data_IF_198420401000
#
_entry.id   IF_198420401000
#
_cell.length_a   1.000
_cell.length_b   1.000
_cell.length_c   1.000
_cell.angle_alpha   90.00
_cell.angle_beta   90.00
_cell.angle_gamma   90.00
#
_symmetry.space_group_name_H-M   'P 1'
#
loop_
_entity.id
_entity.type
_entity.pdbx_description
1 polymer ?
#
# COMPACT_ATOMS: atom_id res chain seq x y z
N UNK A 1 -7.68 -15.60 -25.48
CA UNK A 1 -6.81 -16.33 -25.94
C UNK A 1 -5.82 -15.83 -25.63
N UNK A 2 -4.39 -16.55 -25.84
CA UNK A 2 -3.38 -15.75 -26.12
C UNK A 2 -2.57 -14.85 -27.03
N UNK A 3 -3.75 -15.32 -28.73
CA UNK A 3 -3.51 -14.75 -29.61
C UNK A 3 -3.69 -13.18 -29.63
N UNK A 4 -5.31 -13.30 -28.93
CA UNK A 4 -5.77 -11.45 -28.47
C UNK A 4 -4.81 -10.98 -27.93
N UNK A 5 -4.30 -11.40 -26.83
CA UNK A 5 -3.57 -10.56 -25.81
C UNK A 5 -2.37 -10.51 -26.34
N UNK A 6 -1.62 -11.29 -27.28
CA UNK A 6 -0.47 -10.71 -27.70
C UNK A 6 -0.42 -9.61 -29.33
N UNK A 7 -1.91 -9.84 -29.47
CA UNK A 7 -2.32 -8.66 -30.40
C UNK A 7 -2.23 -7.50 -29.84
N UNK A 8 -3.25 -7.60 -28.92
CA UNK A 8 -3.25 -6.14 -28.08
C UNK A 8 -1.57 -5.51 -28.29
N UNK A 9 -0.95 -6.44 -26.95
CA UNK A 9 0.35 -5.93 -26.88
C UNK A 9 1.58 -5.49 -27.61
N UNK A 10 1.29 -5.99 -28.96
CA UNK A 10 2.27 -6.06 -30.34
C UNK A 10 1.45 -4.20 -30.45
N UNK A 11 -0.24 -4.09 -30.50
CA UNK A 11 -0.52 -3.05 -31.35
C UNK A 11 0.21 -1.22 -30.13
N UNK A 12 -0.49 -2.51 -29.27
CA UNK A 12 0.81 -1.11 -28.17
C UNK A 12 1.86 -1.26 -28.63
N UNK A 13 2.63 -1.95 -28.29
CA UNK A 13 4.05 -1.81 -28.89
C UNK A 13 4.25 -0.92 -30.39
N UNK A 14 3.28 -1.12 -31.04
CA UNK A 14 3.73 -0.02 -32.49
C UNK A 14 3.86 1.15 -32.41
N UNK A 15 2.57 1.52 -31.48
CA UNK A 15 2.36 2.71 -31.01
C UNK A 15 2.80 3.41 -29.82
N UNK A 16 3.55 2.96 -29.41
CA UNK A 16 3.97 3.22 -27.91
C UNK A 16 5.56 2.88 -27.67
N UNK A 17 6.10 2.32 -28.62
CA UNK A 17 7.40 2.21 -28.43
C UNK A 17 8.32 3.56 -28.31
N UNK A 18 8.36 4.62 -28.82
CA UNK A 18 8.80 5.99 -28.49
C UNK A 18 8.35 6.72 -27.02
N UNK A 19 9.24 7.17 -26.06
CA UNK A 19 8.77 7.86 -25.04
C UNK A 19 7.61 8.71 -25.36
N UNK A 20 6.79 9.34 -24.31
CA UNK A 20 5.46 9.75 -24.44
C UNK A 20 5.04 9.90 -23.18
N UNK A 21 4.79 11.21 -22.84
CA UNK A 21 4.74 11.52 -21.22
C UNK A 21 3.12 10.83 -20.50
N UNK A 22 2.24 10.44 -22.02
CA UNK A 22 0.63 9.98 -21.21
C UNK A 22 0.68 8.87 -21.10
N UNK A 23 1.50 7.98 -22.01
CA UNK A 23 1.58 6.62 -22.44
C UNK A 23 2.73 5.67 -21.18
N UNK A 24 3.07 6.72 -20.79
CA UNK A 24 5.02 6.56 -20.30
C UNK A 24 4.78 7.18 -19.13
N UNK A 25 3.58 7.02 -18.46
CA UNK A 25 3.11 7.91 -17.12
C UNK A 25 3.94 6.61 -16.02
N UNK A 26 4.14 6.93 -14.80
CA UNK A 26 5.40 6.23 -13.98
C UNK A 26 4.62 5.32 -13.59
N UNK A 27 2.95 5.21 -12.81
CA UNK A 27 2.71 3.87 -12.23
C UNK A 27 1.77 3.34 -13.40
N UNK A 28 1.38 3.54 -14.71
CA UNK A 28 0.69 2.84 -15.57
C UNK A 28 1.95 2.26 -16.45
N UNK A 29 2.99 2.90 -16.56
CA UNK A 29 4.14 1.68 -16.62
C UNK A 29 4.60 0.98 -15.73
N UNK A 30 4.78 0.99 -14.48
CA UNK A 30 5.21 0.22 -13.94
C UNK A 30 3.62 -1.04 -13.57
N UNK A 31 2.53 -0.73 -13.72
CA UNK A 31 1.10 -1.85 -13.82
C UNK A 31 1.34 -2.71 -14.84
N UNK A 32 1.74 -2.07 -16.23
CA UNK A 32 1.86 -2.62 -17.03
C UNK A 32 2.79 -3.76 -17.46
N UNK A 33 4.02 -3.63 -16.82
CA UNK A 33 5.54 -4.19 -16.91
C UNK A 33 4.97 -5.40 -16.06
N UNK A 34 4.48 -5.26 -14.60
CA UNK A 34 4.30 -6.09 -13.80
C UNK A 34 2.78 -7.00 -14.42
N UNK A 35 2.01 -6.38 -15.02
CA UNK A 35 0.87 -7.25 -15.64
C UNK A 35 0.91 -8.10 -17.26
N UNK A 36 2.50 -7.47 -18.05
CA UNK A 36 2.57 -8.10 -18.81
C UNK A 36 3.83 -9.21 -18.74
N UNK A 37 4.38 -9.42 -17.64
CA UNK A 37 5.74 -10.23 -16.91
C UNK A 37 4.80 -11.39 -16.11
N UNK A 38 3.87 -10.81 -15.58
CA UNK A 38 3.72 -11.61 -14.03
C UNK A 38 2.68 -12.55 -14.86
N UNK A 39 1.92 -12.37 -16.24
CA UNK A 39 0.88 -13.09 -17.12
C UNK A 39 1.41 -13.53 -18.39
N UNK A 40 3.22 -13.72 -18.60
CA UNK A 40 4.07 -14.25 -19.71
C UNK A 40 3.27 -15.38 -20.66
N UNK A 41 2.48 -16.49 -19.76
CA UNK A 41 1.91 -17.23 -20.55
C UNK A 41 1.08 -16.92 -21.59
N UNK A 42 0.43 -15.89 -21.14
CA UNK A 42 -0.86 -15.18 -22.03
C UNK A 42 -0.22 -14.35 -22.93
N UNK A 43 0.66 -13.50 -22.91
CA UNK A 43 1.67 -12.36 -22.93
C UNK A 43 3.08 -12.93 -24.12
N UNK A 44 3.75 -13.62 -24.19
CA UNK A 44 4.44 -14.00 -24.07
C UNK A 44 5.41 -15.69 -25.12
N UNK A 45 4.39 -16.55 -24.51
CA UNK A 45 4.42 -17.63 -24.38
C UNK A 45 3.82 -18.16 -25.97
N UNK A 46 4.82 -19.07 -26.75
CA UNK A 46 4.12 -19.31 -28.40
C UNK A 46 3.83 -18.58 -29.10
N UNK A 47 4.18 -16.99 -29.07
CA UNK A 47 4.38 -16.18 -30.18
C UNK A 47 5.69 -16.10 -30.70
N UNK A 48 5.50 -15.72 -31.95
CA UNK A 48 6.51 -15.44 -33.05
C UNK A 48 8.33 -14.78 -32.45
N UNK A 49 9.41 -14.95 -32.74
CA UNK A 49 10.88 -14.25 -32.30
C UNK A 49 10.51 -13.02 -32.55
N UNK A 50 9.79 -12.05 -33.37
CA UNK A 50 10.02 -10.84 -33.76
C UNK A 50 8.96 -10.10 -32.66
N UNK A 51 7.75 -10.59 -32.33
CA UNK A 51 7.31 -9.80 -31.37
C UNK A 51 8.20 -10.42 -29.24
N UNK A 52 8.58 -10.97 -29.55
CA UNK A 52 9.60 -11.47 -28.86
C UNK A 52 10.96 -10.67 -28.28
N UNK A 53 11.09 -10.44 -29.13
CA UNK A 53 12.69 -9.99 -29.38
C UNK A 53 11.82 -7.77 -29.35
N UNK A 54 10.77 -7.76 -29.69
CA UNK A 54 10.36 -6.19 -29.38
C UNK A 54 9.65 -5.65 -28.10
N UNK A 55 9.09 -7.18 -27.71
CA UNK A 55 8.57 -7.11 -26.34
C UNK A 55 9.65 -7.06 -25.24
N UNK A 56 10.57 -8.16 -25.40
CA UNK A 56 11.82 -8.09 -24.56
C UNK A 56 12.17 -6.36 -24.59
N UNK A 57 12.73 -5.57 -25.87
CA UNK A 57 13.45 -4.49 -25.72
C UNK A 57 12.18 -3.66 -25.32
N UNK A 58 11.36 -3.65 -25.62
CA UNK A 58 10.41 -2.66 -24.37
C UNK A 58 9.83 -2.82 -23.19
N UNK A 59 10.30 -3.78 -22.53
CA UNK A 59 10.02 -4.57 -21.25
C UNK A 59 11.28 -3.06 -20.60
N UNK A 60 12.51 -4.05 -21.17
CA UNK A 60 13.90 -3.18 -20.77
C UNK A 60 14.22 -1.55 -20.52
N UNK A 61 13.79 -1.12 -21.61
CA UNK A 61 13.47 -0.23 -21.95
C UNK A 61 12.51 0.96 -21.01
N UNK A 62 11.54 0.26 -20.47
CA UNK A 62 10.44 0.93 -19.59
C UNK A 62 11.08 0.74 -18.22
N UNK A 63 12.05 -0.24 -18.04
CA UNK A 63 11.95 -0.50 -16.87
C UNK A 63 14.08 0.44 -16.50
N UNK A 64 14.43 0.66 -17.49
CA UNK A 64 14.88 1.67 -17.27
C UNK A 64 14.81 2.74 -17.16
N UNK A 65 13.60 3.56 -17.80
CA UNK A 65 12.99 4.66 -17.82
C UNK A 65 12.66 4.91 -16.26
N UNK A 66 11.90 3.95 -15.58
CA UNK A 66 11.21 3.51 -14.02
C UNK A 66 12.66 4.10 -13.31
N UNK A 67 13.45 3.18 -13.60
CA UNK A 67 14.43 3.45 -12.33
C UNK A 67 15.13 4.88 -12.79
N UNK A 68 15.14 5.69 -13.79
CA UNK A 68 15.70 6.84 -13.59
C UNK A 68 14.78 8.32 -13.30
N UNK A 69 13.19 7.67 -12.71
CA UNK A 69 12.36 8.51 -12.49
C UNK A 69 12.31 8.33 -11.17
N UNK A 70 12.58 7.26 -10.60
CA UNK A 70 11.94 6.69 -9.19
C UNK A 70 12.33 7.55 -7.88
N UNK A 71 13.66 7.94 -7.98
CA UNK A 71 13.93 9.51 -7.10
C UNK A 71 12.73 10.72 -7.25
N UNK A 72 11.99 11.09 -8.53
CA UNK A 72 11.35 12.30 -8.55
C UNK A 72 9.84 11.89 -7.87
N UNK A 73 9.41 10.49 -7.51
CA UNK A 73 8.37 10.61 -7.43
C UNK A 73 7.72 10.75 -5.74
N UNK A 74 7.14 11.23 -5.45
CA UNK A 74 6.58 11.58 -3.69
C UNK A 74 6.20 10.53 -3.44
N UNK A 75 5.01 9.83 -4.18
CA UNK A 75 4.15 8.92 -3.76
C UNK A 75 4.65 7.92 -3.15
N UNK A 76 4.74 7.64 -2.08
CA UNK A 76 5.51 6.57 -1.71
C UNK A 76 4.78 4.80 -2.12
N UNK A 77 3.48 4.79 -2.16
CA UNK A 77 2.87 3.74 -2.95
C UNK A 77 3.24 3.35 -4.72
N UNK A 78 2.91 4.66 -5.31
CA UNK A 78 3.48 4.89 -6.51
C UNK A 78 5.17 4.32 -6.72
N UNK A 79 6.11 4.98 -5.68
CA UNK A 79 7.36 4.12 -5.89
C UNK A 79 6.98 2.60 -5.59
N UNK A 80 6.52 2.16 -4.48
CA UNK A 80 6.52 0.94 -4.44
C UNK A 80 6.41 -0.18 -5.54
N UNK A 81 5.07 0.45 -6.31
CA UNK A 81 4.86 -0.20 -7.32
C UNK A 81 5.56 -0.20 -8.44
N UNK A 82 6.59 1.19 -9.07
CA UNK A 82 7.75 1.24 -9.32
C UNK A 82 9.15 0.27 -9.39
N UNK A 83 9.18 0.00 -7.96
CA UNK A 83 10.59 -0.69 -7.34
C UNK A 83 10.08 -2.13 -8.00
N UNK A 84 8.57 -2.36 -7.58
CA UNK A 84 8.24 -4.36 -7.74
C UNK A 84 8.41 -4.48 -9.07
N UNK A 85 8.10 -3.40 -10.49
CA UNK A 85 8.33 -3.79 -11.22
C UNK A 85 9.68 -3.83 -12.06
N UNK A 86 10.52 -2.95 -11.24
CA UNK A 86 12.24 -2.97 -11.78
C UNK A 86 12.94 -4.34 -11.36
N UNK A 87 12.26 -4.39 -9.91
CA UNK A 87 12.71 -6.25 -9.51
C UNK A 87 12.31 -7.51 -10.51
N UNK A 88 11.04 -7.34 -10.81
CA UNK A 88 10.23 -8.18 -11.94
C UNK A 88 10.99 -8.50 -12.76
N UNK A 89 11.27 -7.32 -13.75
CA UNK A 89 12.40 -6.90 -14.93
C UNK A 89 13.61 -7.80 -14.42
N UNK A 90 14.48 -7.49 -13.34
CA UNK A 90 15.60 -8.08 -13.16
C UNK A 90 15.42 -9.17 -13.15
N UNK A 91 14.12 -10.03 -12.31
CA UNK A 91 14.22 -11.27 -12.85
C UNK A 91 13.92 -12.20 -13.47
N UNK A 92 13.29 -11.98 -14.41
CA UNK A 92 12.81 -11.86 -15.43
C UNK A 92 14.22 -12.36 -16.52
N UNK A 93 14.84 -11.32 -16.33
CA UNK A 93 15.90 -10.83 -17.81
C UNK A 93 17.05 -11.32 -17.01
N UNK A 94 17.88 -12.48 -17.39
CA UNK A 94 19.63 -12.63 -16.88
C UNK A 94 20.75 -12.21 -16.29
N UNK A 95 20.63 -11.01 -17.89
CA UNK A 95 21.59 -9.98 -18.01
C UNK A 95 21.05 -8.54 -17.11
N UNK A 96 20.28 -8.47 -16.33
CA UNK A 96 19.66 -7.18 -15.65
C UNK A 96 20.10 -7.89 -14.40
N UNK A 97 20.47 -8.17 -14.12
CA UNK A 97 21.42 -8.55 -12.31
C UNK A 97 21.39 -6.77 -11.70
N UNK A 98 21.95 -5.98 -12.39
CA UNK A 98 21.95 -4.70 -11.80
C UNK A 98 20.48 -3.76 -11.65
N UNK A 99 19.56 -4.44 -12.02
CA UNK A 99 17.69 -4.06 -11.61
C UNK A 99 17.71 -4.49 -10.21
N UNK A 100 17.78 -6.14 -10.50
CA UNK A 100 17.74 -6.33 -8.77
C UNK A 100 18.29 -5.49 -7.22
N UNK A 101 19.60 -5.21 -7.91
CA UNK A 101 20.68 -4.43 -6.66
C UNK A 101 19.71 -3.41 -6.60
N UNK A 102 19.53 -2.81 -7.28
CA UNK A 102 18.66 -0.94 -7.55
C UNK A 102 17.72 -1.13 -7.12
N UNK A 103 16.60 -2.17 -7.74
CA UNK A 103 15.58 -2.59 -7.47
C UNK A 103 15.45 -2.11 -5.30
N UNK A 104 16.05 -3.27 -5.09
CA UNK A 104 16.22 -3.86 -3.75
C UNK A 104 16.28 -3.09 -2.83
N UNK A 105 17.75 -1.97 -3.23
CA UNK A 105 18.46 -1.15 -2.14
C UNK A 105 17.02 -0.07 -2.59
N UNK A 106 16.00 0.10 -3.27
CA UNK A 106 15.05 1.78 -3.04
C UNK A 106 14.18 1.04 -2.50
N UNK A 107 13.96 -0.57 -2.71
CA UNK A 107 13.06 -1.29 -2.30
C UNK A 107 13.37 -1.08 -0.11
N UNK A 108 14.46 -1.36 0.18
CA UNK A 108 14.78 -1.30 1.40
C UNK A 108 14.68 0.16 1.94
N UNK A 109 15.51 1.68 1.43
CA UNK A 109 14.75 2.66 1.70
C UNK A 109 13.47 3.14 1.48
N UNK A 110 12.45 2.73 0.50
CA UNK A 110 10.94 2.79 0.71
C UNK A 110 10.28 2.70 1.76
N UNK A 111 10.77 1.16 2.65
CA UNK A 111 10.12 0.81 3.79
C UNK A 111 10.51 1.19 4.99
N UNK A 112 12.02 1.67 4.93
CA UNK A 112 12.50 2.02 6.16
C UNK A 112 11.94 3.77 6.21
N UNK A 113 11.56 4.46 5.11
CA UNK A 113 11.53 5.66 5.45
C UNK A 113 9.58 5.72 5.89
N UNK A 114 8.83 4.80 5.39
CA UNK A 114 7.24 4.71 5.70
C UNK A 114 6.89 4.06 6.68
N UNK A 115 7.76 2.71 7.16
CA UNK A 115 7.30 2.13 8.20
C UNK A 115 8.33 2.02 9.26
N UNK A 116 8.13 2.03 10.61
CA UNK A 116 8.56 2.27 11.95
C UNK A 116 9.15 0.49 11.87
N UNK A 117 9.72 0.32 13.54
CA UNK A 117 10.41 -0.95 13.52
C UNK A 117 9.43 -2.35 13.60
N UNK A 118 8.57 -1.66 13.92
CA UNK A 118 7.32 -2.99 13.94
C UNK A 118 6.35 -3.13 12.45
N UNK A 119 6.86 -2.95 11.34
CA UNK A 119 6.83 -2.94 10.18
C UNK A 119 5.27 -2.05 9.94
N UNK A 120 4.58 -1.31 10.73
CA UNK A 120 3.54 -0.28 10.75
C UNK A 120 3.49 1.19 10.09
N UNK A 121 2.79 1.70 9.30
CA UNK A 121 2.90 3.03 8.59
C UNK A 121 2.94 4.03 9.45
N UNK A 122 4.48 4.95 9.26
CA UNK A 122 4.58 5.92 9.89
C UNK A 122 3.49 6.80 9.69
N UNK A 123 2.84 7.43 8.84
CA UNK A 123 1.57 7.67 8.20
C UNK A 123 0.22 7.57 8.81
N UNK A 124 0.50 6.54 10.08
CA UNK A 124 -0.76 5.85 10.20
C UNK A 124 -1.75 5.22 9.37
N UNK A 125 -1.57 5.32 8.29
CA UNK A 125 -2.46 5.12 7.17
C UNK A 125 -2.62 3.33 6.93
N UNK A 126 -3.88 2.76 8.04
CA UNK A 126 -3.68 1.46 8.02
C UNK A 126 -3.92 0.86 6.54
N UNK A 127 -4.29 1.08 5.58
CA UNK A 127 -4.42 0.60 3.85
C UNK A 127 -2.80 0.36 3.52
N UNK A 128 -1.91 1.46 3.91
CA UNK A 128 -1.00 1.40 3.63
C UNK A 128 -0.13 0.22 3.88
N UNK A 129 -0.46 -0.76 4.85
CA UNK A 129 -0.22 -2.09 5.25
C UNK A 129 -0.91 -3.19 4.06
N UNK A 130 -1.60 -3.19 3.67
CA UNK A 130 -2.05 -3.71 2.81
C UNK A 130 -1.47 -3.59 1.58
N UNK A 131 -1.22 -2.51 0.96
CA UNK A 131 0.00 -2.19 0.15
C UNK A 131 0.96 -2.72 0.08
N UNK A 132 1.63 -2.39 1.03
CA UNK A 132 3.17 -2.83 1.07
C UNK A 132 3.25 -4.46 1.40
N UNK A 133 2.50 -5.34 2.41
CA UNK A 133 2.11 -6.54 2.23
C UNK A 133 2.00 -6.94 1.05
N UNK A 134 0.65 -6.73 0.27
CA UNK A 134 0.72 -7.48 -1.52
C UNK A 134 1.98 -7.28 -2.34
N UNK A 135 2.24 -5.93 -1.97
CA UNK A 135 3.74 -5.87 -3.29
C UNK A 135 5.06 -6.91 -2.83
N UNK A 136 5.16 -6.75 -1.42
CA UNK A 136 6.24 -7.68 -1.05
C UNK A 136 5.84 -9.06 -1.46
N UNK A 137 4.62 -9.63 -0.96
CA UNK A 137 4.07 -10.89 -1.38
C UNK A 137 4.25 -11.31 -2.88
N UNK A 138 4.46 -10.25 -3.58
CA UNK A 138 4.40 -10.45 -5.00
C UNK A 138 5.80 -10.41 -5.13
N UNK A 139 7.27 -9.83 -4.57
CA UNK A 139 8.15 -10.23 -5.36
C UNK A 139 8.20 -11.24 -4.38
N UNK A 140 8.38 -11.68 -3.44
CA UNK A 140 8.73 -12.85 -2.76
C UNK A 140 8.52 -14.12 -3.69
N UNK A 141 7.23 -14.16 -4.62
CA UNK A 141 6.37 -14.98 -4.99
C UNK A 141 7.27 -15.24 -6.39
N UNK A 142 7.51 -14.12 -6.81
CA UNK A 142 8.52 -13.68 -7.97
C UNK A 142 9.97 -13.93 -8.31
N UNK A 143 10.43 -14.10 -6.63
CA UNK A 143 11.70 -14.67 -6.24
C UNK A 143 11.87 -16.08 -6.17
N UNK A 144 10.99 -16.35 -5.63
CA UNK A 144 10.35 -18.06 -5.45
C UNK A 144 10.69 -18.51 -7.27
N UNK A 145 9.54 -18.12 -8.14
CA UNK A 145 9.44 -18.68 -9.15
C UNK A 145 10.75 -18.36 -10.10
N UNK A 146 11.79 -17.77 -9.51
CA UNK A 146 12.55 -17.42 -10.87
C UNK A 146 13.78 -18.45 -10.16
N UNK A 147 13.52 -19.14 -8.98
CA UNK A 147 14.62 -19.49 -8.21
C UNK A 147 16.07 -18.98 -8.11
N UNK A 148 15.71 -17.55 -7.61
CA UNK A 148 16.84 -16.57 -6.96
C UNK A 148 16.65 -16.34 -5.45
N UNK A 149 18.25 -16.60 -4.94
CA UNK A 149 18.05 -16.28 -3.74
C UNK A 149 17.02 -14.89 -2.71
N UNK A 150 16.75 -14.90 -2.11
CA UNK A 150 15.74 -13.57 -1.75
C UNK A 150 16.42 -13.15 -0.25
N UNK A 151 16.46 -11.58 -0.22
CA UNK A 151 16.82 -11.23 0.83
C UNK A 151 15.96 -11.30 2.10
N UNK A 152 16.28 -11.65 3.49
CA UNK A 152 16.00 -12.25 4.47
C UNK A 152 14.49 -10.41 5.13
N UNK A 153 15.23 -9.69 4.89
CA UNK A 153 14.42 -8.42 4.80
C UNK A 153 12.94 -8.38 4.27
N UNK A 154 12.71 -9.07 3.02
CA UNK A 154 11.04 -9.02 2.91
C UNK A 154 10.60 -10.07 3.49
N UNK A 155 11.10 -11.26 3.84
CA UNK A 155 10.30 -12.11 4.83
C UNK A 155 10.24 -11.38 5.98
N UNK A 156 11.04 -10.70 6.30
CA UNK A 156 10.98 -10.27 8.10
C UNK A 156 9.62 -9.24 8.22
N UNK A 157 9.87 -8.26 6.67
CA UNK A 157 8.19 -7.44 6.69
C UNK A 157 7.17 -7.97 6.09
N UNK A 158 7.28 -8.86 5.62
CA UNK A 158 5.82 -9.40 5.45
C UNK A 158 5.37 -11.06 6.42
N UNK A 159 6.28 -10.30 7.61
CA UNK A 159 5.95 -11.12 8.97
C UNK A 159 5.41 -10.09 9.82
N UNK A 160 5.62 -8.61 9.99
CA UNK A 160 5.53 -7.55 10.52
C UNK A 160 3.76 -6.94 9.88
N UNK A 161 4.15 -7.11 8.36
CA UNK A 161 2.93 -6.37 8.35
C UNK A 161 1.74 -7.57 8.32
N UNK A 162 1.69 -8.42 7.64
CA UNK A 162 1.02 -9.91 8.18
C UNK A 162 0.53 -9.56 9.70
N UNK A 163 0.94 -9.54 10.60
CA UNK A 163 0.38 -9.37 12.05
C UNK A 163 -0.51 -7.73 11.99
N UNK A 164 -0.21 -6.57 11.59
CA UNK A 164 -0.87 -5.70 10.90
C UNK A 164 -2.32 -6.01 10.50
N UNK A 165 -2.17 -6.69 9.36
CA UNK A 165 -3.21 -7.62 8.46
C UNK A 165 -4.20 -8.03 9.54
N UNK A 166 -3.00 -8.99 10.12
CA UNK A 166 -4.09 -9.32 10.74
C UNK A 166 -4.63 -9.35 12.53
N UNK A 167 -4.24 -8.00 12.70
CA UNK A 167 -4.66 -7.32 13.27
C UNK A 167 -5.99 -6.56 13.87
N UNK A 168 -6.04 -5.53 12.10
CA UNK A 168 -6.91 -4.92 11.38
C UNK A 168 -8.19 -5.60 10.58
N UNK A 169 -8.07 -6.74 10.05
CA UNK A 169 -8.95 -7.63 9.50
C UNK A 169 -9.48 -8.68 9.75
N UNK A 170 -8.23 -9.02 10.20
CA UNK A 170 -9.03 -10.94 10.59
C UNK A 170 -10.21 -11.30 11.42
N UNK A 171 -11.30 -11.64 11.04
CA UNK A 171 -12.50 -11.86 11.61
C UNK A 171 -13.25 -10.66 11.61
N UNK A 172 -13.13 -9.79 10.97
CA UNK A 172 -14.05 -8.53 10.79
C UNK A 172 -14.34 -8.29 9.00
N UNK A 173 -15.68 -8.67 8.78
CA UNK A 173 -15.61 -8.28 7.62
C UNK A 173 -15.60 -7.05 7.26
N UNK A 174 -15.67 -6.21 7.91
CA UNK A 174 -15.66 -4.76 7.65
C UNK A 174 -13.98 -4.09 7.27
N UNK A 175 -14.07 -2.40 6.63
CA UNK A 175 -12.98 -2.31 7.03
C UNK A 175 -12.82 -1.06 7.80
N UNK A 176 -11.79 -0.81 8.51
CA UNK A 176 -11.72 -0.08 9.76
C UNK A 176 -11.12 1.06 9.40
N UNK A 177 -12.13 2.25 9.76
CA UNK A 177 -11.89 3.44 8.94
C UNK A 177 -11.19 4.78 9.37
N UNK A 178 -9.52 4.28 9.51
CA UNK A 178 -9.10 5.04 10.24
C UNK A 178 -7.96 6.00 9.35
N UNK A 179 -7.41 6.74 9.27
CA UNK A 179 -6.72 7.65 9.02
C UNK A 179 -5.82 7.57 7.55
N UNK A 180 -7.05 7.75 6.98
CA UNK A 180 -6.91 7.76 5.67
C UNK A 180 -6.94 6.44 4.72
N UNK A 181 -7.64 5.72 5.54
CA UNK A 181 -8.53 4.27 5.13
C UNK A 181 -10.05 4.72 4.26
N UNK A 182 -10.40 4.04 3.43
CA UNK A 182 -11.58 4.16 3.12
C UNK A 182 -12.66 2.66 2.81
N UNK A 183 -13.37 2.23 2.41
CA UNK A 183 -14.23 1.10 2.11
C UNK A 183 -13.57 0.71 1.11
N UNK A 184 -12.83 -0.78 1.18
CA UNK A 184 -12.34 -1.35 -0.13
C UNK A 184 -12.93 -2.49 -0.23
N UNK A 185 -12.68 -3.20 -0.91
CA UNK A 185 -13.29 -4.69 -0.90
C UNK A 185 -11.97 -5.66 -0.69
N UNK A 186 -11.11 -5.76 0.67
CA UNK A 186 -10.27 -6.52 0.86
C UNK A 186 -10.69 -8.15 0.94
N UNK A 187 -11.95 -8.69 0.57
CA UNK A 187 -12.45 -9.92 0.17
C UNK A 187 -11.64 -10.68 -0.39
N UNK A 188 -11.07 -10.17 -1.76
CA UNK A 188 -9.93 -10.16 -2.86
C UNK A 188 -8.83 -10.58 -2.43
N UNK A 189 -8.43 -9.67 -1.51
CA UNK A 189 -7.11 -9.26 -0.71
C UNK A 189 -6.79 -10.83 0.09
N UNK A 190 -8.14 -11.36 1.24
CA UNK A 190 -7.94 -12.40 1.31
C UNK A 190 -7.70 -14.15 0.46
N UNK A 191 -8.92 -13.65 -0.17
CA UNK A 191 -8.93 -14.92 -1.32
C UNK A 191 -6.99 -15.11 -1.97
N UNK A 192 -6.99 -14.11 -2.18
CA UNK A 192 -5.45 -14.21 -2.94
C UNK A 192 -4.18 -14.83 -1.64
N UNK A 193 -4.44 -14.15 -0.55
CA UNK A 193 -3.29 -14.31 0.57
C UNK A 193 -3.83 -16.13 0.76
N UNK A 194 -5.12 -16.77 1.21
CA UNK A 194 -5.34 -17.91 1.27
C UNK A 194 -4.73 -18.82 -0.06
N UNK A 195 -5.22 -18.35 -1.59
CA UNK A 195 -4.69 -19.04 -2.51
C UNK A 195 -2.95 -19.42 -2.74
N UNK A 196 -2.08 -18.29 -1.76
CA UNK A 196 -0.86 -18.43 -1.82
C UNK A 196 -0.21 -19.17 -0.87
N UNK A 197 -1.16 -19.71 0.44
CA UNK A 197 -0.94 -19.80 1.61
C UNK A 197 -0.51 -19.49 3.02
N UNK A 198 -0.80 -18.23 2.82
CA UNK A 198 -0.65 -17.33 3.57
C UNK A 198 -1.83 -17.21 4.48
N UNK A 199 -1.13 -17.13 6.12
CA UNK A 199 -2.22 -17.33 7.01
C UNK A 199 -1.60 -16.23 8.60
N UNK A 200 -1.74 -14.99 8.47
CA UNK A 200 -1.60 -14.28 9.19
C UNK A 200 -2.37 -14.33 10.65
N UNK A 201 -1.52 -14.08 12.04
CA UNK A 201 -2.31 -13.86 13.31
C UNK A 201 -1.70 -13.27 14.59
N UNK A 202 -2.47 -12.50 14.82
CA UNK A 202 -2.04 -11.72 16.10
C UNK A 202 -3.59 -11.29 17.24
N UNK A 203 -3.15 -11.87 18.28
CA UNK A 203 -4.03 -12.14 19.40
C UNK A 203 -3.75 -11.47 20.04
N UNK A 204 -3.16 -10.24 20.18
CA UNK A 204 -2.26 -9.13 21.02
C UNK A 204 -3.39 -7.73 21.00
N UNK A 205 -3.73 -7.41 22.67
CA UNK A 205 -4.69 -6.17 22.49
C UNK A 205 -4.24 -5.14 22.12
N UNK A 206 -2.82 -4.69 22.04
CA UNK A 206 -2.75 -3.25 21.38
C UNK A 206 -1.38 -4.08 20.37
N UNK A 207 -1.35 -3.00 19.33
CA UNK A 207 -0.89 -3.07 18.10
C UNK A 207 -0.34 -1.53 18.02
N UNK A 208 0.77 -1.07 17.07
CA UNK A 208 1.24 0.35 16.83
C UNK A 208 0.43 1.18 17.43
N UNK A 209 0.04 1.13 19.17
CA UNK A 209 -1.07 2.23 19.42
C UNK A 209 -2.37 2.19 18.71
N UNK A 210 -2.91 0.93 18.75
CA UNK A 210 -4.49 0.37 18.24
C UNK A 210 -4.21 -0.27 19.77
N UNK A 211 -5.50 -0.19 20.00
CA UNK A 211 -6.29 -1.15 21.29
C UNK A 211 -7.58 -1.71 20.31
N UNK A 212 -7.63 -3.08 20.43
CA UNK A 212 -8.73 -3.82 20.13
C UNK A 212 -9.07 -4.78 21.23
N UNK A 213 -10.64 -4.79 21.74
CA UNK A 213 -11.13 -5.60 22.52
C UNK A 213 -12.41 -6.49 21.69
N UNK A 214 -11.85 -7.66 22.00
CA UNK A 214 -12.75 -8.81 20.98
C UNK A 214 -12.77 -9.96 22.24
N UNK A 215 -14.18 -10.22 21.61
CA UNK A 215 -14.99 -11.95 21.90
C UNK A 215 -15.25 -12.45 20.44
N UNK A 216 -16.08 -13.57 20.63
CA UNK A 216 -17.42 -14.12 19.85
C UNK A 216 -18.10 -13.01 19.03
N UNK A 217 -18.56 -12.45 19.67
CA UNK A 217 -19.85 -11.28 19.51
C UNK A 217 -19.56 -9.97 19.26
N UNK A 218 -18.52 -9.53 19.74
CA UNK A 218 -17.98 -8.20 19.75
C UNK A 218 -16.39 -7.56 19.58
N UNK A 219 -16.38 -6.69 18.60
CA UNK A 219 -14.76 -6.36 18.19
C UNK A 219 -15.05 -4.59 18.32
N UNK A 220 -13.97 -4.39 19.04
CA UNK A 220 -14.11 -2.85 19.42
C UNK A 220 -12.50 -2.58 19.01
N UNK A 221 -12.00 -1.73 18.26
CA UNK A 221 -10.80 -0.70 17.90
C UNK A 221 -10.69 0.45 17.89
N UNK A 222 -9.76 0.91 19.02
CA UNK A 222 -9.52 2.25 18.91
C UNK A 222 -8.14 2.76 18.59
N UNK A 223 -8.09 3.70 17.64
CA UNK A 223 -7.12 4.67 17.83
C UNK A 223 -6.48 5.07 19.16
N UNK A 224 -5.55 4.76 19.81
CA UNK A 224 -4.74 5.35 21.01
C UNK A 224 -3.11 6.07 20.72
N UNK A 225 -3.04 6.43 19.68
CA UNK A 225 -1.84 6.67 19.26
C UNK A 225 -1.41 8.57 18.88
N UNK A 226 -0.68 8.85 18.97
CA UNK A 226 0.07 10.08 18.67
C UNK A 226 -0.34 10.64 17.35
N UNK A 227 -0.48 11.99 16.79
CA UNK A 227 -0.87 12.12 15.50
C UNK A 227 0.79 12.29 15.08
N UNK A 228 1.14 11.53 13.49
CA UNK A 228 1.94 11.10 13.04
C UNK A 228 2.83 12.41 12.46
N UNK A 229 4.24 12.72 12.16
CA UNK A 229 4.84 13.57 11.99
C UNK A 229 4.37 14.27 10.70
N UNK A 230 4.15 15.33 10.41
CA UNK A 230 3.94 16.81 9.83
C UNK A 230 4.50 15.80 7.98
N UNK A 231 5.24 15.50 7.64
CA UNK A 231 5.81 14.55 6.56
C UNK A 231 4.97 13.45 5.96
N UNK A 232 4.21 12.70 7.33
CA UNK A 232 3.39 11.44 6.82
C UNK A 232 1.90 11.98 7.17
N UNK A 233 1.73 13.06 7.21
CA UNK A 233 0.22 13.31 7.60
C UNK A 233 -0.80 13.69 6.34
N UNK A 234 -0.45 13.70 5.43
CA UNK A 234 -1.25 13.92 4.18
C UNK A 234 -2.77 13.67 4.08
N UNK A 235 -2.83 12.07 4.45
CA UNK A 235 -4.03 11.55 4.87
C UNK A 235 -4.47 11.54 6.09
N UNK A 236 -3.34 11.70 6.99
CA UNK A 236 -3.93 12.10 8.39
C UNK A 236 -5.53 12.68 8.91
N UNK A 237 -6.57 11.91 9.95
CA UNK A 237 -7.58 12.83 10.37
C UNK A 237 -7.37 13.00 11.88
N UNK A 238 -8.46 13.76 12.18
CA UNK A 238 -8.14 13.96 13.65
C UNK A 238 -8.85 13.34 14.22
N UNK A 239 -8.75 12.21 14.25
CA UNK A 239 -9.59 10.85 14.88
C UNK A 239 -8.96 9.98 16.40
N UNK A 240 -8.56 10.93 17.00
CA UNK A 240 -7.23 10.92 18.54
C UNK A 240 -8.58 9.93 19.29
N UNK A 241 -8.23 8.82 19.63
CA UNK A 241 -9.25 8.01 20.47
C UNK A 241 -10.68 7.59 19.67
N UNK A 242 -11.05 7.40 18.28
CA UNK A 242 -12.09 7.45 17.71
C UNK A 242 -11.57 5.52 17.59
N UNK A 243 -12.85 5.36 17.62
CA UNK A 243 -13.06 3.64 17.44
C UNK A 243 -13.98 3.19 16.56
N UNK A 244 -14.08 1.95 16.14
CA UNK A 244 -15.42 1.34 15.64
C UNK A 244 -15.51 0.14 16.23
N UNK A 245 -16.78 0.07 16.38
CA UNK A 245 -17.66 -1.02 17.01
C UNK A 245 -18.18 -1.79 16.19
N UNK A 246 -17.83 -2.93 16.34
CA UNK A 246 -18.48 -4.10 15.61
C UNK A 246 -19.53 -4.84 16.42
N UNK A 247 -20.59 -5.33 16.13
CA UNK A 247 -21.48 -6.46 16.95
C UNK A 247 -21.82 -7.52 16.36
N UNK A 248 -22.06 -8.94 16.72
CA UNK A 248 -22.68 -10.07 15.78
C UNK A 248 -22.54 -9.61 14.35
N UNK A 249 -21.08 -9.24 13.98
CA UNK A 249 -21.04 -9.33 12.46
C UNK A 249 -21.92 -8.49 11.58
N UNK A 250 -22.17 -6.89 12.30
CA UNK A 250 -22.72 -5.57 12.12
C UNK A 250 -21.94 -4.56 12.38
N UNK A 251 -21.65 -3.59 11.48
CA UNK A 251 -20.89 -2.57 12.17
C UNK A 251 -21.94 -1.38 12.98
N UNK A 252 -21.75 -1.08 14.18
CA UNK A 252 -22.65 -0.43 14.81
C UNK A 252 -22.36 1.06 15.22
N UNK A 253 -21.16 1.03 15.19
CA UNK A 253 -20.01 2.71 15.30
C UNK A 253 -18.88 2.44 13.95
N UNK A 254 -18.81 3.36 13.26
CA UNK A 254 -18.31 4.05 12.52
C UNK A 254 -17.39 5.24 12.15
N UNK A 255 -16.38 5.34 11.64
CA UNK A 255 -15.63 6.70 11.41
C UNK A 255 -15.93 7.17 9.96
N UNK A 256 -16.36 8.09 9.64
CA UNK A 256 -16.85 8.87 8.21
C UNK A 256 -15.37 8.43 7.20
N UNK A 257 -14.36 7.55 7.18
CA UNK A 257 -13.91 7.15 6.64
C UNK A 257 -12.68 8.45 5.89
N UNK A 258 -12.04 8.30 4.62
CA UNK A 258 -11.02 9.29 4.53
C UNK A 258 -11.86 9.76 2.88
N UNK A 259 -12.30 11.03 2.74
CA UNK A 259 -12.02 11.10 0.88
C UNK A 259 -11.29 12.23 0.15
N UNK A 260 -11.32 11.53 -0.92
CA UNK A 260 -9.93 11.71 -1.51
C UNK A 260 -9.98 13.45 -1.84
N UNK A 261 -8.90 13.83 -2.52
CA UNK A 261 -8.90 15.28 -3.24
C UNK A 261 -9.70 15.77 -4.15
N UNK A 262 -10.41 15.27 -4.58
CA UNK A 262 -11.13 15.84 -5.83
C UNK A 262 -12.42 16.53 -5.38
N UNK A 263 -12.49 16.37 -4.03
CA UNK A 263 -13.65 16.74 -3.14
C UNK A 263 -13.19 17.64 -2.51
N UNK A 264 -12.67 19.18 -2.60
CA UNK A 264 -11.83 19.58 -1.14
C UNK A 264 -12.50 20.10 -0.04
N UNK A 265 -13.80 20.20 -0.04
CA UNK A 265 -14.94 20.47 1.31
C UNK A 265 -14.93 19.39 1.83
N UNK A 266 -15.26 17.93 1.28
CA UNK A 266 -15.41 16.34 1.34
C UNK A 266 -13.89 16.25 2.42
N UNK A 267 -13.23 16.64 2.08
CA UNK A 267 -11.71 15.98 2.32
C UNK A 267 -11.47 16.77 3.66
N UNK A 268 -11.74 18.19 3.41
CA UNK A 268 -11.52 18.75 4.88
C UNK A 268 -12.53 18.79 5.79
N UNK A 269 -13.27 18.64 5.87
CA UNK A 269 -14.65 17.67 6.79
C UNK A 269 -14.15 16.00 7.25
N UNK A 270 -13.94 15.36 6.53
CA UNK A 270 -13.99 14.12 6.79
C UNK A 270 -12.18 14.06 7.79
N UNK A 271 -11.12 15.15 7.82
CA UNK A 271 -10.20 15.51 8.80
C UNK A 271 -10.56 15.85 10.34
N UNK A 272 -11.71 16.55 9.89
CA UNK A 272 -12.50 16.89 11.14
C UNK A 272 -12.45 15.93 12.47
N UNK A 273 -12.29 16.52 13.81
CA UNK A 273 -12.78 15.65 14.54
C UNK A 273 -14.46 14.91 14.95
N UNK A 274 -15.08 16.21 14.26
CA UNK A 274 -17.02 16.44 14.56
C UNK A 274 -17.12 15.02 13.24
N UNK A 275 -16.07 14.56 12.85
CA UNK A 275 -17.28 13.36 11.77
C UNK A 275 -16.28 11.83 12.21
N UNK A 276 -15.75 11.79 13.66
CA UNK A 276 -15.34 10.84 13.91
C UNK A 276 -15.71 10.38 15.59
N UNK A 277 -16.22 9.43 16.02
CA UNK A 277 -16.47 8.60 17.34
C UNK A 277 -15.20 8.89 18.13
N UNK A 278 -15.78 10.23 18.71
CA UNK A 278 -14.45 10.82 19.91
C UNK A 278 -15.07 11.46 20.67
N UNK A 279 -14.35 11.97 21.44
CA UNK A 279 -14.39 13.06 22.70
C UNK A 279 -14.07 14.49 22.13
N UNK A 280 -14.81 15.14 22.01
CA UNK A 280 -14.59 16.81 21.50
C UNK A 280 -14.71 17.98 22.37
N UNK A 281 -13.57 18.58 22.52
CA UNK A 281 -13.65 19.07 23.88
C UNK A 281 -13.59 21.03 23.44
N UNK A 282 -14.08 21.47 24.17
CA UNK A 282 -14.64 23.08 23.68
C UNK A 282 -14.42 23.33 22.25
N UNK A 283 -15.11 22.49 21.19
CA UNK A 283 -15.17 22.69 19.74
C UNK A 283 -14.05 22.43 19.09
N UNK A 284 -13.05 22.16 19.84
CA UNK A 284 -11.81 22.19 18.66
C UNK A 284 -11.33 20.59 18.63
N UNK A 285 -10.80 20.14 17.00
CA UNK A 285 -10.42 19.00 16.70
C UNK A 285 -8.92 18.80 17.19
N UNK A 286 -9.03 17.54 17.68
CA UNK A 286 -7.40 16.61 18.41
C UNK A 286 -6.60 17.10 17.55
N UNK A 287 -6.78 17.94 16.42
CA UNK A 287 -5.41 17.79 15.19
C UNK A 287 -6.01 19.49 14.59
N UNK A 288 -4.88 20.07 14.53
CA UNK A 288 -5.26 21.12 13.56
C UNK A 288 -4.47 21.25 12.33
N UNK A 289 -5.06 21.30 11.22
CA UNK A 289 -4.17 21.04 9.94
C UNK A 289 -3.97 23.01 9.20
N UNK A 290 -3.19 22.95 8.12
CA UNK A 290 -3.17 23.84 7.02
C UNK A 290 -2.40 23.44 5.97
N UNK A 291 -2.83 24.41 5.14
CA UNK A 291 -1.99 24.17 3.63
C UNK A 291 -0.51 24.35 3.28
N UNK A 292 -0.13 23.16 2.85
CA UNK A 292 1.10 23.51 2.89
C UNK A 292 1.12 24.16 1.29
N UNK A 293 2.74 24.33 0.40
CA UNK A 293 2.63 25.37 -0.72
C UNK A 293 2.07 24.50 -1.94
N UNK A 294 1.63 23.06 -1.93
CA UNK A 294 1.03 22.13 -2.64
C UNK A 294 -0.50 22.28 -2.83
N UNK A 295 -1.06 23.55 -1.73
CA UNK A 295 -2.52 23.55 -1.19
C UNK A 295 -2.89 21.63 -0.75
N UNK A 296 -1.84 21.19 -0.01
CA UNK A 296 -2.65 19.98 0.67
C UNK A 296 -2.25 20.61 2.12
N UNK A 297 -3.30 19.84 2.55
CA UNK A 297 -3.46 19.81 4.17
C UNK A 297 -2.27 18.79 4.78
N UNK A 298 -1.79 19.35 5.82
CA UNK A 298 -0.87 19.11 6.78
C UNK A 298 -1.01 19.41 7.84
N UNK A 299 -0.47 18.67 9.27
CA UNK A 299 -0.47 18.57 10.55
C UNK A 299 0.22 20.40 10.82
N UNK A 300 -0.51 21.13 11.01
CA UNK A 300 0.08 22.33 11.70
C UNK A 300 0.70 22.05 13.45
N UNK A 301 -1.00 21.68 14.17
CA UNK A 301 -0.71 20.88 15.74
C UNK A 301 -1.52 19.74 15.63
N UNK A 302 -0.42 18.73 16.21
CA UNK A 302 -1.26 17.52 16.63
C UNK A 302 -0.94 17.12 17.94
N UNK A 303 -1.43 15.81 18.39
CA UNK A 303 -1.85 15.32 19.49
C UNK A 303 -0.29 14.73 19.96
N UNK A 304 0.02 14.73 20.87
CA UNK A 304 1.21 14.21 21.55
C UNK A 304 0.65 13.63 22.80
N UNK A 305 1.67 12.15 22.70
CA UNK A 305 0.66 10.90 24.12
C UNK A 305 1.86 11.31 25.15
N UNK A 306 1.55 12.17 26.64
CA UNK A 306 2.22 12.43 27.87
C UNK A 306 2.85 10.69 29.00
N UNK A 307 1.15 10.25 28.62
CA UNK A 307 0.87 9.20 29.20
C UNK A 307 0.16 8.37 28.95
N UNK A 308 0.18 6.71 28.86
CA UNK A 308 -0.35 6.17 28.68
C UNK A 308 -0.42 4.85 29.54
N UNK A 309 -1.65 4.94 30.49
CA UNK A 309 -2.01 3.34 30.83
C UNK A 309 -3.05 2.41 30.09
N UNK A 310 -2.94 1.54 30.39
CA UNK A 310 -3.83 0.15 29.92
C UNK A 310 -4.65 -0.37 31.41
N UNK A 311 -5.69 -0.31 31.62
CA UNK A 311 -6.13 -1.25 32.90
C UNK A 311 -6.82 -2.06 32.60
N UNK A 312 -6.16 -3.18 32.69
CA UNK A 312 -6.65 -4.54 32.64
C UNK A 312 -7.81 -4.96 34.14
#
# INVERSE_FOLDING_TARGET
SNISVQKIVKNWIEINYRYNSKTWNFETTSKRIISWLSNYKLSYDNASDQYKIDFNNIIQKQALHLLNQINKIKDYHKRLIGISAIILTGLAYNDEKKLIVKGLDHLKKNIRYNLDSFGFPKSRNINSSIIFLKYLILIREWFKESQKEMPDFIDENIFYLGQSYAFFWKNINFDPLFNGNNISNNHEFDLYLKRLGYSFKNENYEFSDYVSLRNKKINLIMDTGPSPSKKFSSKYQAGALSFEFVSNGKKILTNSGYFSKNNIQLNEMSRSSAVHNILVIDDNSSCKFKKNSNSELEIKDGLKITKKKIIN
#
